data_IF_451291900810
#
_entry.id   IF_451291900810
#
_cell.length_a   1.000
_cell.length_b   1.000
_cell.length_c   1.000
_cell.angle_alpha   90.00
_cell.angle_beta   90.00
_cell.angle_gamma   90.00
#
_symmetry.space_group_name_H-M   'P 1'
#
loop_
_entity.id
_entity.type
_entity.pdbx_description
1 polymer ?
#
# COMPACT_ATOMS: atom_id res chain seq x y z
N UNK A 1 56.23 56.48 10.31
CA UNK A 1 55.89 54.89 10.95
C UNK A 1 54.79 55.20 11.32
N UNK A 2 53.75 54.62 11.50
CA UNK A 2 52.30 54.43 12.24
C UNK A 2 51.75 53.12 13.20
N UNK A 3 52.29 52.93 14.32
CA UNK A 3 51.82 51.78 14.61
C UNK A 3 50.50 51.51 14.92
N UNK A 4 49.70 50.22 14.28
CA UNK A 4 48.51 50.15 14.73
C UNK A 4 48.10 49.65 15.75
N UNK A 5 47.01 50.66 16.44
CA UNK A 5 46.56 50.11 17.84
C UNK A 5 45.86 48.71 17.71
N UNK A 6 45.84 47.77 18.06
CA UNK A 6 45.16 46.77 18.80
C UNK A 6 44.32 47.26 19.48
N UNK A 7 42.61 47.48 18.90
CA UNK A 7 41.79 48.37 19.33
C UNK A 7 41.40 46.96 20.75
N UNK A 8 41.40 47.48 21.91
CA UNK A 8 40.91 46.63 23.23
C UNK A 8 39.74 45.89 23.29
N UNK A 9 39.24 44.63 22.67
CA UNK A 9 37.89 44.16 22.67
C UNK A 9 37.40 44.33 24.13
N UNK A 10 35.69 45.09 23.62
CA UNK A 10 35.48 45.09 25.16
C UNK A 10 34.51 43.95 25.96
N UNK A 11 34.09 44.08 27.39
CA UNK A 11 33.26 42.76 27.35
C UNK A 11 32.12 42.39 26.18
N UNK A 12 31.52 43.52 25.58
CA UNK A 12 30.52 42.90 24.06
C UNK A 12 31.06 42.00 23.07
N UNK A 13 32.21 41.58 23.21
CA UNK A 13 33.50 41.05 22.44
C UNK A 13 33.99 39.58 22.82
N UNK A 14 33.53 39.55 24.14
CA UNK A 14 33.36 38.12 24.70
C UNK A 14 32.36 37.16 23.86
N UNK A 15 32.46 36.23 23.23
CA UNK A 15 31.80 35.67 23.00
C UNK A 15 31.34 34.24 23.84
N UNK A 16 29.98 34.57 24.33
CA UNK A 16 29.51 33.37 25.18
C UNK A 16 29.22 32.52 24.55
N UNK A 17 29.59 30.96 24.68
CA UNK A 17 29.32 29.86 24.55
C UNK A 17 28.27 29.66 24.41
N UNK A 18 27.25 30.19 25.06
CA UNK A 18 26.08 30.34 24.84
C UNK A 18 25.13 30.19 23.26
N UNK A 19 25.76 30.71 22.80
CA UNK A 19 25.40 31.28 21.19
C UNK A 19 25.63 29.70 20.29
N UNK A 20 26.33 28.69 20.82
CA UNK A 20 26.60 27.60 19.85
C UNK A 20 25.52 26.65 20.26
N UNK A 21 24.91 26.13 19.43
CA UNK A 21 23.55 24.97 19.40
C UNK A 21 24.01 24.25 19.52
N UNK A 22 24.28 23.65 20.52
CA UNK A 22 24.30 21.78 20.88
C UNK A 22 23.73 21.46 22.10
N UNK A 23 22.16 21.16 21.75
CA UNK A 23 21.58 20.22 22.62
C UNK A 23 21.79 19.97 23.80
N UNK A 24 21.86 20.56 25.32
CA UNK A 24 22.43 20.02 26.13
C UNK A 24 22.29 18.03 26.09
N UNK A 25 22.88 17.04 26.57
CA UNK A 25 22.68 16.05 26.70
C UNK A 25 21.53 15.20 26.97
N UNK A 26 20.88 16.13 28.18
CA UNK A 26 19.89 15.21 28.93
C UNK A 26 18.48 15.97 27.71
N UNK A 27 18.76 16.50 27.39
CA UNK A 27 17.85 17.32 26.49
C UNK A 27 17.71 16.37 25.02
N UNK A 28 18.53 15.99 24.96
CA UNK A 28 18.91 14.72 23.60
C UNK A 28 18.61 13.20 23.92
N UNK A 29 18.80 13.03 25.13
CA UNK A 29 18.40 12.15 25.69
C UNK A 29 16.62 11.64 25.88
N UNK A 30 15.89 12.92 26.82
CA UNK A 30 14.66 13.11 26.59
C UNK A 30 14.18 13.14 25.26
N UNK A 31 14.59 13.61 24.13
CA UNK A 31 13.74 13.85 22.72
C UNK A 31 14.17 12.10 22.33
N UNK A 32 14.99 11.31 22.54
CA UNK A 32 15.27 10.15 22.10
C UNK A 32 14.31 9.18 22.63
N UNK A 33 13.97 9.43 24.12
CA UNK A 33 13.09 8.48 24.92
C UNK A 33 12.00 9.26 24.17
N UNK A 34 11.33 10.25 23.78
CA UNK A 34 10.18 10.21 23.07
C UNK A 34 10.21 9.87 21.54
N UNK A 35 10.82 9.36 21.22
CA UNK A 35 11.42 8.84 19.90
C UNK A 35 10.96 7.45 19.47
N UNK A 36 11.10 6.96 20.66
CA UNK A 36 11.44 5.56 21.05
C UNK A 36 9.77 5.14 21.30
N UNK A 37 9.19 6.20 21.95
CA UNK A 37 7.93 5.93 22.38
C UNK A 37 6.98 6.33 21.65
N UNK A 38 6.94 7.12 20.62
CA UNK A 38 6.23 7.20 19.26
C UNK A 38 6.21 5.94 18.50
N UNK A 39 7.51 5.54 18.02
CA UNK A 39 7.86 4.05 16.96
C UNK A 39 7.15 3.24 17.83
N UNK A 40 6.93 2.87 19.01
CA UNK A 40 6.63 1.83 19.82
C UNK A 40 5.03 1.74 19.74
N UNK A 41 4.28 3.21 19.62
CA UNK A 41 2.81 3.55 19.11
C UNK A 41 2.48 2.87 17.82
N UNK A 42 3.24 3.48 17.07
CA UNK A 42 3.37 3.38 16.05
C UNK A 42 3.53 1.81 15.53
N UNK A 43 3.99 1.21 15.60
CA UNK A 43 4.45 0.00 15.75
C UNK A 43 2.75 -1.29 15.89
N UNK A 44 2.45 -0.36 17.47
CA UNK A 44 1.28 -1.10 17.77
C UNK A 44 0.58 -0.78 16.43
N UNK A 45 0.14 0.21 16.39
CA UNK A 45 -0.72 0.64 15.19
C UNK A 45 -0.92 -0.07 13.99
N UNK A 46 0.32 0.15 13.60
CA UNK A 46 0.61 -1.02 12.47
C UNK A 46 0.26 -2.39 12.46
N UNK A 47 0.69 -3.22 13.47
CA UNK A 47 0.40 -4.26 13.56
C UNK A 47 -1.25 -4.56 13.35
N UNK A 48 -1.64 -3.75 14.56
CA UNK A 48 -3.54 -3.32 14.20
C UNK A 48 -3.93 -3.42 13.13
N UNK A 49 -3.44 -2.30 11.73
CA UNK A 49 -3.35 -2.42 10.21
C UNK A 49 -3.66 -3.86 9.71
N UNK A 50 -2.23 -4.30 10.08
CA UNK A 50 -1.72 -6.02 9.25
C UNK A 50 -3.06 -6.85 9.28
N UNK A 51 -3.54 -6.34 10.53
CA UNK A 51 -4.14 -8.02 11.12
C UNK A 51 -5.68 -7.62 10.45
N UNK A 52 -6.06 -6.17 10.45
CA UNK A 52 -7.29 -5.82 9.57
C UNK A 52 -7.26 -6.49 7.87
N UNK A 53 -6.16 -5.84 7.48
CA UNK A 53 -5.33 -6.46 6.34
C UNK A 53 -5.55 -7.76 6.05
N UNK A 54 -4.81 -8.80 6.83
CA UNK A 54 -5.33 -9.98 6.79
C UNK A 54 -6.52 -10.83 6.92
N UNK A 55 -7.53 -10.13 7.66
CA UNK A 55 -8.34 -10.43 7.38
C UNK A 55 -9.62 -10.15 5.99
N UNK A 56 -9.20 -8.84 5.75
CA UNK A 56 -9.70 -8.56 4.71
C UNK A 56 -9.00 -9.72 3.27
N UNK A 57 -7.86 -9.66 3.34
CA UNK A 57 -7.58 -10.60 2.33
C UNK A 57 -8.17 -12.34 2.95
N UNK A 58 -8.28 -12.97 3.66
CA UNK A 58 -8.68 -14.04 4.19
C UNK A 58 -10.20 -14.02 3.29
N UNK A 59 -11.43 -12.90 3.74
CA UNK A 59 -12.63 -12.70 2.90
C UNK A 59 -12.37 -12.72 1.51
N UNK A 60 -11.01 -12.09 0.89
CA UNK A 60 -11.42 -12.23 -0.70
C UNK A 60 -11.36 -13.37 -1.47
N UNK A 61 -10.63 -14.16 -0.56
CA UNK A 61 -10.14 -15.41 -1.48
C UNK A 61 -11.19 -16.34 -1.15
N UNK A 62 -12.04 -16.25 0.06
CA UNK A 62 -13.07 -17.08 0.28
C UNK A 62 -14.24 -16.19 -0.84
N UNK A 63 -14.30 -15.25 -1.00
CA UNK A 63 -15.28 -14.71 -1.95
C UNK A 63 -14.91 -15.20 -3.74
N UNK A 64 -13.24 -15.90 -3.72
CA UNK A 64 -12.72 -16.19 -4.72
C UNK A 64 -13.23 -17.60 -5.48
N UNK A 65 -13.04 -18.41 -3.85
CA UNK A 65 -13.56 -19.84 -3.98
C UNK A 65 -15.15 -19.83 -4.15
N UNK A 66 -16.24 -18.93 -3.48
CA UNK A 66 -17.42 -19.03 -3.38
C UNK A 66 -17.70 -18.80 -5.19
N UNK A 67 -17.56 -17.95 -5.82
CA UNK A 67 -17.57 -17.39 -7.42
C UNK A 67 -16.92 -18.51 -8.07
N UNK A 68 -16.16 -19.21 -7.78
CA UNK A 68 -15.35 -20.60 -8.41
C UNK A 68 -16.57 -21.66 -8.63
N UNK A 69 -16.92 -21.57 -6.76
CA UNK A 69 -17.76 -23.09 -6.93
C UNK A 69 -19.01 -22.33 -7.64
N UNK A 70 -19.89 -21.37 -7.69
CA UNK A 70 -21.37 -20.83 -8.71
C UNK A 70 -20.47 -21.26 -10.00
N UNK A 71 -19.57 -20.32 -10.31
CA UNK A 71 -19.16 -20.64 -11.81
C UNK A 71 -19.85 -22.21 -12.81
N UNK A 72 -19.16 -23.30 -11.15
CA UNK A 72 -19.28 -24.65 -11.82
C UNK A 72 -20.68 -24.97 -11.30
N UNK A 73 -21.17 -24.65 -10.58
CA UNK A 73 -22.62 -25.27 -10.58
C UNK A 73 -23.21 -25.12 -11.84
N UNK A 74 -23.22 -23.56 -12.12
CA UNK A 74 -24.14 -22.72 -13.46
C UNK A 74 -23.46 -23.62 -15.00
N UNK A 75 -22.41 -24.13 -15.04
CA UNK A 75 -21.50 -24.80 -15.95
C UNK A 75 -22.25 -26.59 -16.44
N UNK A 76 -22.59 -26.99 -14.58
CA UNK A 76 -23.20 -28.52 -14.52
C UNK A 76 -24.55 -28.21 -14.92
N UNK A 77 -25.44 -27.30 -14.64
CA UNK A 77 -26.63 -26.96 -15.09
C UNK A 77 -26.73 -27.07 -16.51
N UNK A 78 -25.79 -26.07 -17.43
CA UNK A 78 -25.84 -26.33 -18.49
C UNK A 78 -25.32 -27.39 -19.25
N UNK A 79 -24.73 -28.28 -18.40
CA UNK A 79 -24.45 -29.44 -19.30
C UNK A 79 -25.77 -30.64 -18.82
N UNK A 80 -26.33 -30.52 -17.86
CA UNK A 80 -27.78 -31.36 -17.58
C UNK A 80 -28.28 -30.68 -18.04
N UNK A 81 -28.70 -29.85 -18.52
CA UNK A 81 -29.71 -29.38 -19.65
C UNK A 81 -29.34 -29.50 -20.97
N UNK A 82 -28.19 -29.74 -21.11
CA UNK A 82 -28.06 -29.76 -22.52
C UNK A 82 -28.36 -31.12 -23.01
N UNK A 83 -29.46 -31.24 -24.38
CA UNK A 83 -29.83 -32.48 -24.70
C UNK A 83 -28.36 -33.69 -25.23
N UNK A 84 -28.09 -34.36 -24.38
CA UNK A 84 -27.32 -35.58 -24.72
C UNK A 84 -27.85 -35.93 -26.00
N UNK A 85 -27.25 -35.59 -27.22
CA UNK A 85 -27.30 -35.61 -28.26
C UNK A 85 -26.13 -36.94 -28.71
N UNK A 86 -27.70 -37.82 -28.79
CA UNK A 86 -27.14 -39.35 -29.14
C UNK A 86 -27.86 -38.91 -30.72
N UNK A 87 -26.44 -39.41 -31.77
CA UNK A 87 -26.93 -39.38 -33.04
C UNK A 87 -25.54 -38.87 -33.70
N UNK A 88 -25.29 -40.34 -34.47
CA UNK A 88 -24.75 -40.17 -35.91
C UNK A 88 -24.41 -39.30 -36.31
N UNK A 89 -23.34 -39.97 -37.43
CA UNK A 89 -22.62 -39.00 -38.71
C UNK A 89 -23.35 -37.71 -39.67
N UNK A 90 -22.48 -36.78 -39.28
CA UNK A 90 -21.89 -35.90 -40.48
C UNK A 90 -22.48 -36.21 -41.69
N UNK A 91 -22.83 -35.46 -42.71
CA UNK A 91 -22.72 -34.12 -42.97
C UNK A 91 -23.72 -32.94 -43.31
N UNK A 92 -23.59 -31.56 -43.31
CA UNK A 92 -24.19 -30.88 -44.08
C UNK A 92 -23.99 -29.25 -44.07
N UNK A 93 -23.32 -28.56 -44.41
CA UNK A 93 -23.58 -27.17 -45.60
C UNK A 93 -24.02 -25.78 -44.57
N UNK A 94 -23.55 -24.79 -44.29
CA UNK A 94 -22.52 -24.45 -45.37
C UNK A 94 -22.46 -22.62 -44.56
N UNK A 95 -21.49 -21.34 -44.67
CA UNK A 95 -21.73 -20.10 -45.22
C UNK A 95 -22.12 -19.53 -44.01
N UNK A 96 -20.93 -18.67 -43.65
CA UNK A 96 -20.48 -16.79 -43.23
C UNK A 96 -21.51 -16.27 -43.48
N UNK A 97 -21.85 -15.66 -41.88
CA UNK A 97 -22.19 -13.97 -41.94
C UNK A 97 -21.11 -13.12 -40.34
N UNK A 98 -20.28 -12.36 -41.34
CA UNK A 98 -19.52 -11.65 -40.40
C UNK A 98 -20.72 -10.24 -40.15
N UNK A 99 -20.87 -10.55 -38.93
CA UNK A 99 -21.81 -8.97 -38.60
C UNK A 99 -21.14 -8.44 -37.14
N UNK A 100 -20.16 -7.21 -37.84
CA UNK A 100 -19.77 -5.93 -37.41
C UNK A 100 -20.87 -5.04 -36.17
N UNK A 101 -20.46 -5.26 -34.94
CA UNK A 101 -21.53 -4.77 -33.69
C UNK A 101 -21.24 -2.92 -33.74
N UNK A 102 -22.01 -2.58 -34.19
CA UNK A 102 -21.87 -0.89 -34.24
C UNK A 102 -22.24 -0.19 -32.72
N UNK A 103 -21.47 0.46 -31.80
CA UNK A 103 -21.88 1.13 -30.95
C UNK A 103 -22.44 2.49 -31.92
N UNK A 104 -23.75 3.15 -30.83
CA UNK A 104 -24.06 4.35 -31.28
C UNK A 104 -23.63 4.93 -29.81
N UNK A 105 -23.00 6.75 -29.97
CA UNK A 105 -23.03 7.16 -28.83
C UNK A 105 -23.74 8.15 -29.05
#
# INVERSE_FOLDING_TARGET
>A
MSVPQKALRGLRDIRTIQGRGITPPHEAYMRIAYLELEKFRRAKERDSALLRVATINSRLRKIEDEKAALSQSVGEEFRVSAPRAAGEKSPRSSRSASSTFKLRY
#
